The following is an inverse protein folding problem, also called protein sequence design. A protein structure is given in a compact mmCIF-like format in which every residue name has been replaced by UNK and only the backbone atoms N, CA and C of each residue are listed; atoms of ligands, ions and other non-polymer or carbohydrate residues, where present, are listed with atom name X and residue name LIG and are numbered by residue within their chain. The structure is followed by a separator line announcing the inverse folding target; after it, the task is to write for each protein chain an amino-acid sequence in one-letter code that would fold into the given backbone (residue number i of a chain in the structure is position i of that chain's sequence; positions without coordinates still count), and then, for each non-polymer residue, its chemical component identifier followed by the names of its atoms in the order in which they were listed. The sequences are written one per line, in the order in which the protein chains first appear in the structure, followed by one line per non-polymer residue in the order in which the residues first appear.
data_IF_463930826054
#
_entry.id   IF_463930826054
#
_cell.length_a   1.000
_cell.length_b   1.000
_cell.length_c   1.000
_cell.angle_alpha   90.00
_cell.angle_beta   90.00
_cell.angle_gamma   90.00
#
_symmetry.space_group_name_H-M   'P 1'
#
loop_
_entity.id
_entity.type
_entity.pdbx_description
1 polymer ?
2 polymer ?
3 non-polymer ?
4 water ?
#
# COMPACT_ATOMS: atom_id res chain seq x y z
N UNK A 1 -1.46 -5.78 9.33
CA UNK A 1 -2.07 -4.57 9.92
C UNK A 1 -1.44 -3.33 9.30
N UNK A 2 -2.12 -2.21 9.43
CA UNK A 2 -1.63 -0.95 8.89
C UNK A 2 -0.26 -0.57 9.46
N UNK A 3 -0.05 -0.76 10.75
CA UNK A 3 1.24 -0.44 11.36
C UNK A 3 2.35 -1.34 10.81
N UNK A 4 2.06 -2.62 10.62
CA UNK A 4 3.02 -3.55 10.03
C UNK A 4 3.34 -3.15 8.60
N UNK A 5 2.33 -2.79 7.83
CA UNK A 5 2.54 -2.32 6.47
C UNK A 5 3.46 -1.09 6.50
N UNK A 6 3.23 -0.17 7.42
CA UNK A 6 4.05 1.01 7.51
C UNK A 6 5.51 0.70 7.80
N UNK A 7 5.75 -0.28 8.66
CA UNK A 7 7.12 -0.70 8.96
C UNK A 7 7.76 -1.35 7.74
N UNK A 8 7.00 -2.17 7.03
CA UNK A 8 7.46 -2.77 5.79
C UNK A 8 7.83 -1.72 4.73
N UNK A 9 7.00 -0.70 4.61
CA UNK A 9 7.27 0.42 3.70
C UNK A 9 8.57 1.14 4.08
N UNK A 10 8.75 1.44 5.36
CA UNK A 10 9.97 2.12 5.80
C UNK A 10 11.20 1.24 5.54
N UNK A 11 11.12 -0.04 5.85
CA UNK A 11 12.21 -0.97 5.58
C UNK A 11 12.58 -0.98 4.13
N UNK A 12 11.57 -1.00 3.28
CA UNK A 12 11.81 -1.14 1.87
C UNK A 12 12.37 0.14 1.25
N UNK A 13 11.80 1.29 1.62
CA UNK A 13 12.01 2.54 0.89
C UNK A 13 12.85 3.58 1.61
N UNK A 14 12.96 3.48 2.93
CA UNK A 14 13.61 4.52 3.72
C UNK A 14 12.70 5.69 4.00
N UNK A 15 11.38 5.75 3.40
CA UNK A 15 10.41 6.79 3.69
C UNK A 15 9.45 6.31 4.77
N UNK A 16 9.08 7.23 5.67
CA UNK A 16 8.03 6.97 6.64
C UNK A 16 6.67 6.88 5.94
N UNK A 17 5.90 5.86 6.23
CA UNK A 17 4.60 5.67 5.57
C UNK A 17 3.70 6.89 5.79
N UNK A 18 3.65 7.39 7.01
CA UNK A 18 3.12 8.72 7.32
C UNK A 18 4.34 9.64 7.49
N UNK A 19 4.55 10.66 6.67
CA UNK A 19 3.61 11.24 5.70
C UNK A 19 3.86 10.90 4.23
N UNK A 20 4.81 10.04 3.89
CA UNK A 20 5.19 9.88 2.48
C UNK A 20 4.16 9.16 1.62
N UNK A 21 3.39 8.25 2.23
CA UNK A 21 2.45 7.40 1.49
C UNK A 21 1.04 7.35 2.06
N UNK A 22 0.74 8.21 3.04
CA UNK A 22 -0.56 8.19 3.72
C UNK A 22 -1.59 9.11 3.07
N UNK A 23 -1.14 10.02 2.24
CA UNK A 23 -2.01 11.00 1.58
C UNK A 23 -1.54 11.33 0.15
N UNK A 24 -0.95 10.36 -0.51
CA UNK A 24 -0.28 10.58 -1.79
C UNK A 24 -1.22 10.29 -2.95
N UNK A 25 -1.35 11.24 -3.85
CA UNK A 25 -2.15 11.04 -5.04
C UNK A 25 -3.59 10.74 -4.72
N UNK A 26 -4.22 9.95 -5.59
CA UNK A 26 -5.62 9.64 -5.49
C UNK A 26 -5.92 8.37 -4.72
N UNK A 27 -4.93 7.46 -4.56
CA UNK A 27 -5.19 6.14 -4.02
C UNK A 27 -4.39 5.76 -2.78
N UNK A 28 -3.35 6.51 -2.43
CA UNK A 28 -2.53 6.15 -1.27
C UNK A 28 -3.08 6.74 -0.01
N UNK A 29 -3.61 5.87 0.85
CA UNK A 29 -4.01 6.25 2.19
C UNK A 29 -5.48 6.55 2.33
N UNK A 30 -6.16 6.92 1.24
CA UNK A 30 -7.59 7.20 1.29
C UNK A 30 -8.23 7.00 -0.10
N UNK A 31 -7.85 5.91 -0.76
CA UNK A 31 -8.19 5.68 -2.16
C UNK A 31 -9.65 5.44 -2.45
N UNK A 32 -10.08 5.81 -3.65
CA UNK A 32 -11.44 5.57 -4.10
C UNK A 32 -11.73 5.88 -5.56
N UNK A 33 -11.31 7.06 -6.02
CA UNK A 33 -11.64 7.55 -7.36
C UNK A 33 -10.48 8.29 -8.01
N UNK A 34 -10.59 8.48 -9.32
CA UNK A 34 -9.58 9.21 -10.08
C UNK A 34 -8.67 8.34 -10.92
N UNK A 35 -7.97 8.97 -11.83
CA UNK A 35 -6.87 8.33 -12.52
C UNK A 35 -5.63 8.45 -11.65
N UNK A 36 -4.99 7.34 -11.29
CA UNK A 36 -3.78 7.44 -10.47
C UNK A 36 -2.77 8.41 -11.09
N UNK A 37 -2.10 9.18 -10.25
CA UNK A 37 -1.28 10.28 -10.73
C UNK A 37 0.05 9.85 -11.34
N UNK A 38 0.57 8.71 -10.91
CA UNK A 38 1.89 8.25 -11.33
C UNK A 38 2.04 6.79 -10.91
N UNK A 39 3.23 6.24 -11.10
CA UNK A 39 3.43 4.83 -10.82
C UNK A 39 3.27 4.50 -9.33
N UNK A 40 3.75 5.37 -8.45
CA UNK A 40 3.57 5.17 -7.02
C UNK A 40 2.09 5.12 -6.66
N UNK A 41 1.32 6.05 -7.20
CA UNK A 41 -0.13 6.03 -6.97
C UNK A 41 -0.77 4.77 -7.54
N UNK A 42 -0.28 4.26 -8.66
CA UNK A 42 -0.77 2.98 -9.19
C UNK A 42 -0.44 1.83 -8.24
N UNK A 43 0.69 1.87 -7.53
CA UNK A 43 0.93 0.86 -6.49
C UNK A 43 -0.22 0.86 -5.50
N UNK A 44 -0.64 2.04 -5.08
CA UNK A 44 -1.74 2.16 -4.13
C UNK A 44 -3.08 1.72 -4.71
N UNK A 45 -3.33 2.05 -5.97
CA UNK A 45 -4.53 1.60 -6.64
C UNK A 45 -4.62 0.07 -6.60
N UNK A 46 -3.54 -0.59 -7.02
CA UNK A 46 -3.51 -2.04 -7.03
C UNK A 46 -3.62 -2.60 -5.61
N UNK A 47 -2.97 -1.98 -4.64
CA UNK A 47 -3.05 -2.42 -3.25
C UNK A 47 -4.48 -2.32 -2.74
N UNK A 48 -5.17 -1.24 -3.09
CA UNK A 48 -6.58 -1.08 -2.73
C UNK A 48 -7.41 -2.20 -3.36
N UNK A 49 -7.19 -2.51 -4.64
CA UNK A 49 -7.85 -3.62 -5.29
C UNK A 49 -7.56 -4.94 -4.58
N UNK A 50 -6.32 -5.11 -4.18
CA UNK A 50 -5.86 -6.34 -3.55
C UNK A 50 -6.63 -6.55 -2.22
N UNK A 51 -6.74 -5.50 -1.42
CA UNK A 51 -7.56 -5.56 -0.22
C UNK A 51 -9.02 -5.79 -0.56
N UNK A 52 -9.48 -5.19 -1.66
CA UNK A 52 -10.84 -5.34 -2.13
C UNK A 52 -11.20 -6.76 -2.51
N UNK A 53 -10.17 -7.55 -2.88
CA UNK A 53 -10.26 -9.00 -3.16
C UNK A 53 -10.63 -9.79 -1.87
N UNK A 54 -10.55 -9.16 -0.69
CA UNK A 54 -10.64 -9.82 0.62
C UNK A 54 -11.73 -9.20 1.50
N UNK A 55 -12.98 -9.22 1.05
CA UNK A 55 -14.07 -8.50 1.74
C UNK A 55 -14.35 -9.00 3.15
N UNK A 56 -13.93 -10.32 3.43
CA UNK A 56 -14.18 -10.90 4.75
C UNK A 56 -12.92 -10.97 5.59
N UNK A 57 -11.87 -10.15 5.18
CA UNK A 57 -10.67 -9.95 5.97
C UNK A 57 -10.63 -8.52 6.45
N UNK A 58 -9.70 -8.23 7.41
CA UNK A 58 -9.64 -6.96 8.09
C UNK A 58 -8.20 -6.47 8.07
N UNK A 59 -7.74 -6.00 6.90
CA UNK A 59 -6.32 -5.68 6.73
C UNK A 59 -5.79 -4.53 7.57
N UNK A 60 -6.63 -3.64 8.08
CA UNK A 60 -6.14 -2.57 8.94
C UNK A 60 -5.62 -3.08 10.26
N UNK A 61 -6.26 -4.09 10.83
CA UNK A 61 -5.95 -4.54 12.17
C UNK A 61 -5.33 -5.92 12.28
N UNK A 62 -5.62 -6.82 11.33
CA UNK A 62 -5.16 -8.20 11.45
C UNK A 62 -3.66 -8.25 11.19
N UNK A 63 -2.93 -8.86 12.11
CA UNK A 63 -1.47 -8.93 12.04
C UNK A 63 -1.03 -10.23 11.37
N UNK A 64 -0.01 -10.12 10.52
CA UNK A 64 0.65 -11.26 9.90
C UNK A 64 2.12 -11.26 10.30
N UNK A 65 2.78 -12.40 10.08
CA UNK A 65 4.22 -12.51 10.30
C UNK A 65 4.93 -12.66 8.96
N UNK A 66 6.09 -12.04 8.86
CA UNK A 66 6.95 -12.24 7.70
C UNK A 66 8.39 -12.16 8.15
N UNK A 67 9.26 -12.67 7.30
CA UNK A 67 10.69 -12.63 7.52
C UNK A 67 11.37 -12.16 6.24
N UNK A 68 12.68 -11.94 6.37
CA UNK A 68 13.54 -11.54 5.27
C UNK A 68 14.48 -12.69 4.97
N UNK A 69 14.58 -13.05 3.70
CA UNK A 69 15.58 -14.03 3.27
C UNK A 69 16.46 -13.25 2.28
N UNK A 70 17.60 -12.78 2.76
CA UNK A 70 18.50 -11.88 2.01
C UNK A 70 17.79 -10.77 1.20
N UNK A 71 17.17 -9.84 1.91
CA UNK A 71 16.36 -8.80 1.29
C UNK A 71 14.93 -9.18 0.97
N UNK A 72 14.69 -10.43 0.58
CA UNK A 72 13.38 -10.82 0.09
C UNK A 72 12.38 -10.96 1.24
N UNK A 73 11.16 -10.45 1.04
CA UNK A 73 10.07 -10.62 1.98
C UNK A 73 9.44 -11.98 1.77
N UNK A 74 9.33 -12.75 2.85
CA UNK A 74 8.68 -14.06 2.84
C UNK A 74 7.56 -14.04 3.88
N UNK A 75 6.32 -14.05 3.41
CA UNK A 75 5.16 -14.13 4.28
C UNK A 75 5.13 -15.51 4.93
N UNK A 76 4.98 -15.56 6.25
CA UNK A 76 4.92 -16.82 7.00
C UNK A 76 3.47 -17.20 7.25
N UNK A 77 3.22 -18.48 7.41
CA UNK A 77 1.87 -19.00 7.42
C UNK A 77 1.12 -18.63 8.70
N UNK A 78 -0.06 -17.94 8.51
CA UNK A 78 -1.00 -17.59 9.55
C UNK A 78 -2.35 -18.10 9.12
N UNK A 79 -3.39 -17.34 9.41
CA UNK A 79 -4.71 -17.63 8.89
C UNK A 79 -4.72 -17.30 7.38
N UNK A 80 -5.75 -17.78 6.69
CA UNK A 80 -5.89 -17.49 5.27
C UNK A 80 -5.91 -15.98 5.01
N UNK A 81 -6.68 -15.25 5.81
CA UNK A 81 -6.73 -13.79 5.66
C UNK A 81 -5.35 -13.19 5.87
N UNK A 82 -4.64 -13.61 6.90
CA UNK A 82 -3.32 -13.05 7.17
C UNK A 82 -2.35 -13.28 6.01
N UNK A 83 -2.38 -14.48 5.44
CA UNK A 83 -1.51 -14.79 4.33
C UNK A 83 -1.78 -13.88 3.14
N UNK A 84 -3.07 -13.70 2.83
CA UNK A 84 -3.46 -12.92 1.67
C UNK A 84 -3.20 -11.42 1.88
N UNK A 85 -3.44 -10.93 3.08
CA UNK A 85 -3.12 -9.56 3.41
C UNK A 85 -1.60 -9.33 3.26
N UNK A 86 -0.81 -10.24 3.81
CA UNK A 86 0.64 -10.12 3.71
C UNK A 86 1.08 -10.03 2.25
N UNK A 87 0.52 -10.87 1.39
CA UNK A 87 0.91 -10.84 -0.02
C UNK A 87 0.54 -9.51 -0.67
N UNK A 88 -0.59 -8.94 -0.31
CA UNK A 88 -0.94 -7.62 -0.82
C UNK A 88 0.06 -6.55 -0.39
N UNK A 89 0.43 -6.58 0.89
CA UNK A 89 1.33 -5.57 1.45
C UNK A 89 2.74 -5.72 0.87
N UNK A 90 3.24 -6.95 0.80
CA UNK A 90 4.52 -7.25 0.18
C UNK A 90 4.60 -6.67 -1.23
N UNK A 91 3.58 -6.92 -2.04
CA UNK A 91 3.56 -6.43 -3.40
C UNK A 91 3.62 -4.90 -3.42
N UNK A 92 2.84 -4.24 -2.57
CA UNK A 92 2.85 -2.79 -2.56
C UNK A 92 4.20 -2.23 -2.14
N UNK A 93 4.83 -2.84 -1.13
CA UNK A 93 6.12 -2.37 -0.67
C UNK A 93 7.18 -2.50 -1.77
N UNK A 94 7.19 -3.63 -2.46
CA UNK A 94 8.06 -3.83 -3.63
C UNK A 94 7.76 -2.80 -4.72
N UNK A 95 6.49 -2.59 -4.99
CA UNK A 95 6.07 -1.61 -5.99
C UNK A 95 6.57 -0.21 -5.63
N UNK A 96 6.45 0.18 -4.37
CA UNK A 96 6.94 1.49 -3.95
C UNK A 96 8.45 1.58 -4.19
N UNK A 97 9.18 0.54 -3.84
CA UNK A 97 10.63 0.49 -4.08
C UNK A 97 10.98 0.63 -5.55
N UNK A 98 10.22 -0.06 -6.40
CA UNK A 98 10.44 -0.06 -7.84
C UNK A 98 10.16 1.30 -8.46
N UNK A 99 9.39 2.14 -7.77
CA UNK A 99 8.95 3.41 -8.32
C UNK A 99 9.43 4.62 -7.54
N UNK A 100 10.39 4.43 -6.66
CA UNK A 100 10.99 5.57 -5.96
C UNK A 100 11.62 6.58 -6.91
N UNK A 101 12.10 6.09 -8.05
CA UNK A 101 12.71 6.93 -9.07
C UNK A 101 11.77 7.98 -9.67
N UNK A 102 10.46 7.81 -9.51
CA UNK A 102 9.52 8.83 -9.95
C UNK A 102 8.61 9.38 -8.86
N UNK A 103 8.81 9.00 -7.60
CA UNK A 103 8.07 9.57 -6.48
C UNK A 103 8.20 11.10 -6.53
N UNK A 104 7.08 11.81 -6.37
CA UNK A 104 7.06 13.27 -6.43
C UNK A 104 6.34 13.86 -5.23
N UNK A 105 7.03 14.70 -4.46
CA UNK A 105 6.45 15.31 -3.27
C UNK A 105 5.23 16.17 -3.56
N UNK A 106 5.09 16.66 -4.79
CA UNK A 106 3.91 17.44 -5.17
C UNK A 106 2.59 16.67 -5.03
N UNK A 107 2.64 15.34 -5.00
CA UNK A 107 1.44 14.53 -4.80
C UNK A 107 1.14 14.22 -3.34
N UNK A 108 1.97 14.64 -2.39
CA UNK A 108 1.59 14.56 -0.97
C UNK A 108 0.44 15.52 -0.65
N UNK A 109 -0.49 15.09 0.18
CA UNK A 109 -1.68 15.87 0.53
C UNK A 109 -2.46 16.26 -0.73
N UNK A 110 -2.58 15.35 -1.70
CA UNK A 110 -3.23 15.67 -2.96
C UNK A 110 -4.71 15.91 -2.73
N UNK A 111 -5.27 17.03 -3.21
CA UNK A 111 -6.67 17.33 -2.94
C UNK A 111 -7.66 16.41 -3.65
N UNK A 112 -8.70 16.05 -2.93
CA UNK A 112 -9.71 15.11 -3.38
C UNK A 112 -10.35 15.51 -4.69
N UNK A 113 -10.59 16.91 -4.94
CA UNK A 113 -11.39 17.26 -6.11
C UNK A 113 -10.68 16.98 -7.43
N UNK A 114 -9.36 16.78 -7.37
CA UNK A 114 -8.59 16.42 -8.56
C UNK A 114 -8.58 14.91 -8.85
N UNK A 115 -9.36 14.15 -8.09
CA UNK A 115 -9.49 12.70 -8.26
C UNK A 115 -10.93 12.38 -8.56
N UNK A 116 -11.27 12.23 -9.84
CA UNK A 116 -12.65 11.97 -10.24
C UNK A 116 -12.76 10.79 -11.19
N UNK A 117 -13.85 10.03 -11.07
CA UNK A 117 -14.16 8.95 -11.98
C UNK A 117 -13.75 7.59 -11.43
N UNK A 118 -14.56 6.57 -11.70
CA UNK A 118 -14.24 5.22 -11.27
C UNK A 118 -13.28 4.57 -12.27
N UNK A 119 -12.35 3.78 -11.73
CA UNK A 119 -11.41 3.01 -12.51
C UNK A 119 -11.54 1.59 -11.98
N UNK A 120 -11.90 0.67 -12.85
CA UNK A 120 -12.18 -0.68 -12.42
C UNK A 120 -10.90 -1.43 -12.12
N UNK A 121 -10.93 -2.32 -10.98
CA UNK A 121 -9.79 -3.17 -10.67
C UNK A 121 -9.58 -4.24 -11.71
N UNK B 1 -0.57 8.29 12.91
CA UNK B 1 -1.05 7.09 13.66
C UNK B 1 -1.60 6.04 12.70
N UNK B 2 -2.29 6.52 11.66
CA UNK B 2 -2.90 5.64 10.66
C UNK B 2 -2.24 5.92 9.31
N UNK B 3 -1.55 4.93 8.76
CA UNK B 3 -0.65 5.19 7.65
C UNK B 3 -0.95 4.52 6.32
N UNK B 4 0.15 4.17 5.67
CA UNK B 4 0.15 3.24 4.57
C UNK B 4 0.96 2.03 5.01
X LIG C 1 2.78 7.97 -15.97
X LIG C 1 3.45 9.24 -16.26
X LIG C 1 3.76 7.02 -15.49
X LIG C 1 2.18 7.47 -17.21
X LIG C 1 1.73 8.21 -14.98
X LIG D 1 3.85 -7.60 15.40
X LIG D 1 3.01 -7.88 16.55
X LIG D 1 5.09 -6.98 15.85
X LIG D 1 3.18 -6.69 14.50
X LIG D 1 4.12 -8.86 14.71
X LIG E 1 10.56 15.72 -5.84
X LIG E 1 10.05 14.81 -4.81
X LIG E 1 11.71 15.11 -6.49
X LIG E 1 10.93 16.98 -5.22
X LIG E 1 9.52 15.94 -6.84
#
# INVERSE_FOLDING_TARGET
SLLEFGKMILEETGKLAIPSYSSYGCYCGWGGKGTPKDATDRCCFVHDCCYGNLPDCNPKSDRYKYKRVNGAIVCEKGTSCENRICECDKAAAICFRQNLNTYSKKYMLYPDFLCKGELKC
AIRS
SO4 S O1 O2 O3 O4
SO4 S O1 O2 O3 O4
SO4 S O1 O2 O3 O4
#
